data_IF_204974072382
#
_entry.id   IF_204974072382
#
_cell.length_a   1.000
_cell.length_b   1.000
_cell.length_c   1.000
_cell.angle_alpha   90.00
_cell.angle_beta   90.00
_cell.angle_gamma   90.00
#
_symmetry.space_group_name_H-M   'P 1'
#
loop_
_entity.id
_entity.type
_entity.pdbx_description
1 polymer ?
#
# COMPACT_ATOMS: atom_id res chain seq x y z
N UNK A 1 -25.89 -8.59 15.46
CA UNK A 1 -25.45 -7.15 14.38
C UNK A 1 -26.63 -7.10 13.38
N UNK A 2 -27.27 -6.59 14.24
CA UNK A 2 -28.16 -6.09 13.40
C UNK A 2 -28.37 -4.44 13.47
N UNK A 3 -28.20 -3.57 11.96
CA UNK A 3 -28.20 -2.17 11.65
C UNK A 3 -29.68 -2.04 11.00
N UNK A 4 -31.02 -1.40 12.02
CA UNK A 4 -32.25 -0.91 11.63
C UNK A 4 -31.99 0.31 10.70
N UNK A 5 -32.77 -0.21 9.07
CA UNK A 5 -32.93 0.83 8.11
C UNK A 5 -33.49 2.04 9.17
N UNK A 6 -33.18 3.34 9.06
CA UNK A 6 -34.00 5.08 8.52
C UNK A 6 -32.57 5.78 8.63
N UNK A 7 -31.95 5.75 7.77
CA UNK A 7 -31.43 7.38 7.83
C UNK A 7 -29.35 7.46 8.19
N UNK A 8 -29.32 6.53 8.84
CA UNK A 8 -28.12 7.00 9.96
C UNK A 8 -27.16 5.70 9.16
N UNK A 9 -26.12 5.52 8.64
CA UNK A 9 -24.94 4.84 8.06
C UNK A 9 -24.73 4.64 9.70
N UNK A 10 -24.27 3.03 9.77
CA UNK A 10 -23.43 2.49 10.74
C UNK A 10 -22.63 2.99 10.49
N UNK A 11 -21.83 4.32 11.20
CA UNK A 11 -20.58 4.42 11.06
C UNK A 11 -19.57 3.64 11.81
N UNK A 12 -19.91 1.87 11.43
CA UNK A 12 -19.09 1.02 12.22
C UNK A 12 -17.39 2.44 12.04
N UNK A 13 -16.41 2.41 12.61
CA UNK A 13 -15.12 3.24 13.23
C UNK A 13 -14.42 3.00 11.64
N UNK A 14 -13.73 4.11 11.61
CA UNK A 14 -12.89 4.39 10.19
C UNK A 14 -12.43 2.72 10.26
N UNK A 15 -12.38 2.17 8.46
CA UNK A 15 -11.73 1.33 8.59
C UNK A 15 -9.79 1.22 8.75
N UNK A 16 -9.59 0.19 9.80
CA UNK A 16 -8.10 0.17 9.76
C UNK A 16 -7.22 -0.30 8.52
N UNK A 17 -6.32 0.76 8.36
CA UNK A 17 -5.12 0.78 7.11
C UNK A 17 -4.22 -0.03 7.67
N UNK A 18 -4.29 -1.39 6.62
CA UNK A 18 -2.26 -1.85 7.34
C UNK A 18 -1.74 -2.29 5.30
N UNK A 19 -0.42 -2.54 5.60
CA UNK A 19 0.35 -3.30 4.15
C UNK A 19 1.17 -4.22 4.83
N UNK A 20 0.83 -5.27 4.27
CA UNK A 20 1.68 -6.41 3.97
C UNK A 20 3.25 -6.22 3.47
N UNK A 21 3.75 -6.98 4.53
CA UNK A 21 5.55 -7.30 4.40
C UNK A 21 5.54 -8.14 3.43
N UNK A 22 6.21 -7.59 2.56
CA UNK A 22 6.76 -8.50 1.17
C UNK A 22 7.96 -8.65 0.75
N UNK A 23 8.57 -9.71 0.50
CA UNK A 23 10.04 -10.50 -0.09
C UNK A 23 10.41 -10.66 -0.79
N UNK A 24 11.00 -10.42 -1.54
CA UNK A 24 11.57 -10.82 -3.19
C UNK A 24 12.66 -10.93 -3.17
N UNK A 25 13.44 -12.05 -4.27
CA UNK A 25 14.95 -12.20 -4.51
C UNK A 25 15.05 -10.91 -5.46
N UNK A 26 15.95 -10.33 -5.07
CA UNK A 26 16.35 -8.73 -6.43
C UNK A 26 17.12 -9.77 -7.21
N UNK A 27 18.52 -10.70 -7.70
CA UNK A 27 18.81 -11.63 -8.52
C UNK A 27 19.82 -11.16 -8.96
N UNK A 28 20.58 -10.99 -10.08
CA UNK A 28 22.16 -10.66 -10.07
C UNK A 28 21.86 -9.67 -11.43
N UNK A 29 21.06 -9.18 -12.51
CA UNK A 29 21.04 -8.22 -13.46
C UNK A 29 19.34 -7.91 -13.56
N UNK A 30 19.06 -6.50 -14.18
CA UNK A 30 17.93 -5.92 -14.29
C UNK A 30 16.90 -5.49 -13.44
N UNK A 31 15.82 -5.07 -13.49
CA UNK A 31 14.86 -4.69 -12.39
C UNK A 31 13.75 -5.57 -12.27
N UNK A 32 12.94 -5.47 -10.97
CA UNK A 32 11.82 -6.25 -10.97
C UNK A 32 10.69 -5.28 -10.07
N UNK A 33 10.01 -5.80 -10.20
CA UNK A 33 8.65 -5.44 -9.36
C UNK A 33 8.20 -6.20 -7.71
N UNK A 34 8.34 -4.78 -7.11
CA UNK A 34 7.94 -5.71 -5.79
C UNK A 34 6.63 -4.53 -5.46
N UNK A 35 5.23 -5.47 -4.98
CA UNK A 35 4.29 -4.94 -5.21
C UNK A 35 3.68 -5.19 -3.90
N UNK A 36 3.31 -3.89 -3.01
CA UNK A 36 2.91 -4.18 -1.83
C UNK A 36 1.30 -3.37 -1.82
N UNK A 37 0.66 -4.18 -0.74
CA UNK A 37 -0.74 -4.17 -1.19
C UNK A 37 -0.99 -3.14 0.47
N UNK A 38 -1.92 -2.55 0.03
CA UNK A 38 -2.40 -1.78 1.17
C UNK A 38 -3.73 -1.88 1.39
N UNK A 39 -4.30 -2.47 2.80
CA UNK A 39 -5.60 -3.49 2.56
C UNK A 39 -6.26 -2.79 4.26
N UNK A 40 -7.65 -2.16 3.99
CA UNK A 40 -8.43 -1.89 4.97
C UNK A 40 -9.30 -3.15 5.57
N UNK A 41 -9.44 -2.99 6.70
CA UNK A 41 -10.31 -3.46 7.81
C UNK A 41 -11.42 -4.24 7.75
N UNK A 42 -12.15 -3.48 6.60
CA UNK A 42 -13.25 -3.55 5.69
C UNK A 42 -13.56 -2.40 4.89
N UNK A 43 -14.72 -2.73 3.86
CA UNK A 43 -14.70 -1.85 2.54
C UNK A 43 -14.70 -0.34 2.70
N UNK A 44 -14.07 0.88 1.96
CA UNK A 44 -13.91 2.21 2.11
C UNK A 44 -15.50 2.77 2.16
N UNK A 45 -15.68 3.68 2.87
CA UNK A 45 -17.09 4.49 3.03
C UNK A 45 -17.03 5.46 1.91
N UNK A 46 -18.37 6.26 2.20
CA UNK A 46 -18.26 7.29 0.78
C UNK A 46 -17.24 8.44 1.16
N UNK A 47 -16.52 8.15 -0.27
CA UNK A 47 -15.88 9.42 -0.27
C UNK A 47 -13.72 8.33 -0.40
N UNK A 48 -13.71 7.39 0.12
CA UNK A 48 -13.10 6.42 -0.22
C UNK A 48 -12.09 6.87 0.79
N UNK A 49 -10.95 6.12 1.47
CA UNK A 49 -9.68 6.56 2.30
C UNK A 49 -8.87 6.81 1.84
N UNK A 50 -8.17 7.79 1.79
CA UNK A 50 -6.58 8.51 1.21
C UNK A 50 -5.51 8.46 2.23
N UNK A 51 -4.22 8.35 1.66
CA UNK A 51 -3.22 7.86 2.47
C UNK A 51 -1.88 8.11 1.86
N UNK A 52 -1.30 8.77 2.06
CA UNK A 52 0.18 8.99 1.72
C UNK A 52 1.42 8.01 2.17
N UNK A 53 1.72 7.19 0.69
CA UNK A 53 2.65 6.47 0.63
C UNK A 53 4.19 6.86 0.13
N UNK A 54 5.27 6.90 0.81
CA UNK A 54 6.58 6.82 0.37
C UNK A 54 7.78 5.54 1.03
N UNK A 55 8.70 5.56 0.11
CA UNK A 55 9.92 4.77 0.30
C UNK A 55 10.71 5.38 1.46
N UNK A 56 11.33 4.24 2.42
CA UNK A 56 11.95 4.88 3.50
C UNK A 56 13.04 3.56 3.91
N UNK A 57 14.58 4.55 3.27
CA UNK A 57 15.50 3.71 3.98
C UNK A 57 15.60 2.83 5.26
N UNK A 58 16.28 1.48 5.01
CA UNK A 58 16.37 0.72 6.15
C UNK A 58 17.75 0.02 5.50
N UNK A 59 17.61 -1.31 5.81
CA UNK A 59 19.09 -2.17 5.13
C UNK A 59 18.87 -2.08 3.89
N UNK A 60 18.27 -1.92 3.02
CA UNK A 60 18.03 -1.77 1.64
C UNK A 60 17.92 0.37 1.38
N UNK A 61 18.66 0.32 0.66
CA UNK A 61 18.90 2.00 0.54
C UNK A 61 18.68 2.29 -0.93
N UNK A 62 18.45 3.42 -1.27
CA UNK A 62 18.36 3.96 -2.91
C UNK A 62 20.17 4.55 -2.80
N UNK A 63 20.74 4.95 -1.95
CA UNK A 63 22.29 5.19 -1.93
C UNK A 63 22.79 4.22 -3.11
N UNK A 64 22.38 2.61 -2.69
CA UNK A 64 23.45 1.66 -2.48
C UNK A 64 22.67 0.69 -3.90
N UNK A 65 21.73 1.69 -4.37
CA UNK A 65 20.81 1.57 -5.96
C UNK A 65 20.05 0.11 -5.45
N UNK A 66 19.61 -0.07 -4.56
CA UNK A 66 18.93 -1.15 -4.30
C UNK A 66 17.21 -1.22 -4.53
N UNK A 67 16.91 -0.18 -4.87
CA UNK A 67 15.45 0.25 -5.01
C UNK A 67 15.19 1.97 -5.80
N UNK A 68 14.54 1.98 -6.60
CA UNK A 68 13.90 3.37 -6.89
C UNK A 68 13.19 3.97 -6.06
N UNK A 69 13.44 5.04 -5.59
CA UNK A 69 12.78 5.68 -4.34
C UNK A 69 11.35 6.41 -4.69
N UNK A 70 10.61 6.38 -4.00
CA UNK A 70 8.98 6.53 -4.00
C UNK A 70 9.15 7.99 -3.43
N UNK A 71 8.47 8.64 -4.16
CA UNK A 71 8.59 10.20 -3.26
C UNK A 71 7.03 10.33 -2.98
N UNK A 72 6.84 10.57 -1.47
CA UNK A 72 5.23 10.69 -0.95
C UNK A 72 4.06 11.25 -2.31
N UNK A 73 3.66 10.07 -2.25
CA UNK A 73 2.47 9.84 -3.38
C UNK A 73 1.02 9.54 -2.66
N UNK A 74 -0.25 10.67 -2.42
CA UNK A 74 -1.47 10.63 -2.34
C UNK A 74 -1.87 9.47 -2.86
N UNK A 75 -2.13 7.96 -2.43
CA UNK A 75 -3.75 7.07 -2.53
C UNK A 75 -4.50 7.07 -2.06
N UNK A 76 -5.00 6.25 -2.87
CA UNK A 76 -6.68 6.54 -2.29
C UNK A 76 -7.50 5.26 -2.84
N UNK A 77 -8.01 4.22 -1.41
CA UNK A 77 -8.88 3.12 -1.62
C UNK A 77 -10.18 3.88 -2.00
N UNK A 78 -10.85 3.87 -3.08
CA UNK A 78 -11.93 4.21 -3.64
C UNK A 78 -12.83 3.78 -2.79
N UNK A 79 -14.25 4.24 -2.63
CA UNK A 79 -15.03 3.72 -2.13
C UNK A 79 -16.15 2.79 -2.09
N UNK A 80 -16.09 1.49 -1.33
CA UNK A 80 -16.50 0.10 -1.60
C UNK A 80 -15.21 -0.97 -2.48
N UNK A 81 -14.26 -0.58 -1.97
CA UNK A 81 -12.74 -0.82 -2.03
C UNK A 81 -12.31 -1.27 -0.86
N UNK A 82 -11.56 -2.08 -0.60
CA UNK A 82 -10.65 -2.69 0.58
C UNK A 82 -9.12 -2.94 0.31
N UNK A 83 -8.39 -2.69 -1.04
CA UNK A 83 -7.32 -2.57 -1.33
C UNK A 83 -7.13 -1.42 -2.13
N UNK A 84 -5.41 -1.42 -1.89
CA UNK A 84 -4.53 -0.41 -3.03
C UNK A 84 -3.28 -1.43 -2.85
N UNK A 85 -3.14 -1.24 -4.63
CA UNK A 85 -1.69 -2.12 -5.02
C UNK A 85 -0.76 -0.75 -4.93
N UNK A 86 0.52 -0.75 -4.83
CA UNK A 86 1.77 -0.20 -4.91
C UNK A 86 3.24 -0.73 -5.12
N UNK A 87 3.79 -0.47 -6.51
CA UNK A 87 4.61 -1.40 -6.83
C UNK A 87 6.19 -0.44 -7.03
N UNK A 88 6.83 -0.79 -6.55
CA UNK A 88 8.09 0.05 -6.46
C UNK A 88 8.89 -0.81 -7.27
N UNK A 89 10.24 -0.60 -7.72
CA UNK A 89 10.59 -1.22 -8.82
C UNK A 89 12.20 -1.16 -7.75
N UNK A 90 12.47 -2.66 -7.51
CA UNK A 90 13.52 -2.96 -6.96
C UNK A 90 15.08 -3.71 -8.19
N UNK A 91 16.51 -2.82 -8.18
CA UNK A 91 17.10 -3.09 -8.87
C UNK A 91 18.06 -4.63 -8.72
N UNK A 92 18.28 -5.28 -9.77
CA UNK A 92 19.27 -6.73 -8.69
C UNK A 92 20.86 -5.83 -8.87
N UNK A 93 21.56 -6.47 -8.06
CA UNK A 93 23.13 -6.40 -8.18
C UNK A 93 23.95 -7.16 -9.10
N UNK A 94 25.03 -6.68 -9.26
CA UNK A 94 26.05 -7.27 -10.25
C UNK A 94 26.85 -8.25 -9.09
N UNK A 95 26.71 -9.78 -9.07
CA UNK A 95 27.32 -9.98 -8.51
C UNK A 95 29.04 -10.24 -8.49
#
# INVERSE_FOLDING_TARGET
MSCIYEGVGCSGGAPVLSVDDVSVTEGDMGTKLLTFTASLSAPAGVGGVSFVARTVDGTATEADNDYVGMSPTLLTINEGLDEQQMAIVINGDMV
#
